data_IF_321389042276
#
_entry.id   IF_321389042276
#
_cell.length_a   1.000
_cell.length_b   1.000
_cell.length_c   1.000
_cell.angle_alpha   90.00
_cell.angle_beta   90.00
_cell.angle_gamma   90.00
#
_symmetry.space_group_name_H-M   'P 1'
#
loop_
_entity.id
_entity.type
_entity.pdbx_description
1 polymer ?
#
# COMPACT_ATOMS: atom_id res chain seq x y z
N UNK A 1 -19.13 -10.61 25.97
CA UNK A 1 -19.96 -9.86 24.92
C UNK A 1 -20.65 -10.84 24.21
N UNK A 2 -21.86 -10.51 23.62
CA UNK A 2 -22.92 -11.01 23.45
C UNK A 2 -22.21 -11.44 21.67
N UNK A 3 -22.31 -12.02 21.39
CA UNK A 3 -21.83 -12.73 20.19
C UNK A 3 -22.30 -12.45 19.37
N UNK A 4 -21.63 -11.45 18.08
CA UNK A 4 -21.95 -10.72 16.88
C UNK A 4 -22.99 -11.60 16.66
N UNK A 5 -24.34 -10.71 16.41
CA UNK A 5 -25.62 -11.47 15.43
C UNK A 5 -25.71 -12.02 14.36
N UNK A 6 -24.84 -11.29 13.92
CA UNK A 6 -24.33 -11.50 12.34
C UNK A 6 -23.43 -12.57 11.62
N UNK A 7 -22.94 -13.19 12.90
CA UNK A 7 -21.32 -14.09 12.70
C UNK A 7 -22.14 -14.79 11.44
N UNK A 8 -21.68 -15.35 9.88
CA UNK A 8 -22.37 -16.17 9.00
C UNK A 8 -23.33 -15.62 8.62
N UNK A 9 -23.35 -14.51 8.55
CA UNK A 9 -24.25 -13.17 7.50
C UNK A 9 -23.58 -12.43 6.98
N UNK A 10 -24.15 -12.29 6.05
CA UNK A 10 -23.73 -10.78 4.99
C UNK A 10 -24.59 -10.06 5.46
N UNK A 11 -24.19 -8.72 6.02
CA UNK A 11 -24.62 -7.88 6.50
C UNK A 11 -23.75 -6.36 6.58
N UNK A 12 -24.61 -5.14 5.25
CA UNK A 12 -24.03 -4.35 4.92
C UNK A 12 -25.38 -3.07 4.97
N UNK A 13 -24.59 -2.03 5.78
CA UNK A 13 -25.59 -0.89 6.06
C UNK A 13 -25.62 0.15 4.59
N UNK A 14 -24.45 0.43 3.94
CA UNK A 14 -24.28 0.82 2.61
C UNK A 14 -24.49 -0.29 1.38
N UNK A 15 -24.86 0.10 0.18
CA UNK A 15 -24.80 -0.02 -1.18
C UNK A 15 -23.12 -0.50 -1.64
N UNK A 16 -22.88 -1.07 -2.30
CA UNK A 16 -21.54 -1.48 -2.77
C UNK A 16 -21.94 -1.71 -4.18
N UNK A 17 -20.91 -0.89 -4.98
CA UNK A 17 -21.13 -0.65 -6.24
C UNK A 17 -19.68 -0.67 -6.88
N UNK A 18 -19.63 -1.17 -8.28
CA UNK A 18 -18.30 -0.86 -9.23
C UNK A 18 -18.54 -1.07 -10.37
N UNK A 19 -17.87 0.04 -10.90
CA UNK A 19 -18.39 0.19 -12.15
C UNK A 19 -16.93 0.65 -13.00
N UNK A 20 -16.65 -0.21 -14.02
CA UNK A 20 -15.62 0.04 -15.44
C UNK A 20 -15.31 0.34 -16.93
N UNK A 21 -14.86 1.73 -16.84
CA UNK A 21 -14.60 1.68 -18.74
C UNK A 21 -13.60 1.49 -19.06
N UNK A 22 -12.73 0.46 -19.65
CA UNK A 22 -11.66 -0.08 -20.59
C UNK A 22 -11.30 -0.18 -21.76
N UNK A 23 -10.55 0.45 -22.47
CA UNK A 23 -9.87 -0.03 -23.73
C UNK A 23 -9.09 -0.18 -23.48
N UNK A 24 -8.39 -1.43 -24.26
CA UNK A 24 -6.91 -1.86 -24.71
C UNK A 24 -6.83 -2.06 -26.00
N UNK A 25 -5.83 -1.13 -26.38
CA UNK A 25 -5.14 -1.31 -27.78
C UNK A 25 -3.69 -1.64 -28.29
N UNK A 26 -3.43 -2.55 -29.22
CA UNK A 26 -2.51 -2.80 -29.39
C UNK A 26 -2.18 -2.95 -31.08
N UNK A 27 -0.52 -2.85 -31.24
CA UNK A 27 0.12 -2.84 -32.49
C UNK A 27 0.91 -3.60 -32.46
N UNK A 28 1.23 -4.52 -32.98
CA UNK A 28 2.84 -5.53 -33.63
C UNK A 28 2.86 -5.67 -34.92
N UNK A 29 4.16 -4.56 -34.96
CA UNK A 29 4.68 -4.89 -36.38
C UNK A 29 5.94 -5.96 -36.81
N UNK A 30 5.93 -6.83 -37.59
CA UNK A 30 7.16 -7.31 -37.32
C UNK A 30 7.77 -7.44 -38.92
N UNK A 31 9.23 -7.09 -39.10
CA UNK A 31 10.00 -7.15 -40.15
C UNK A 31 11.26 -8.23 -40.30
N UNK A 32 11.02 -8.92 -40.97
CA UNK A 32 11.87 -10.49 -41.43
C UNK A 32 12.56 -10.01 -42.39
N UNK A 33 14.20 -9.45 -41.65
CA UNK A 33 15.02 -9.66 -42.65
C UNK A 33 15.93 -10.78 -43.01
N UNK A 34 16.60 -10.65 -43.80
CA UNK A 34 17.84 -11.98 -44.26
C UNK A 34 18.43 -12.87 -42.35
N UNK A 35 19.54 -12.01 -42.32
CA UNK A 35 19.50 -12.11 -40.51
C UNK A 35 19.26 -11.74 -39.26
N UNK A 36 18.66 -11.21 -39.21
CA UNK A 36 17.21 -11.18 -38.07
C UNK A 36 15.84 -10.85 -38.33
N UNK A 37 14.56 -10.94 -37.45
CA UNK A 37 13.75 -10.45 -37.03
C UNK A 37 13.80 -9.11 -36.45
N UNK A 38 13.17 -8.25 -36.71
CA UNK A 38 12.96 -6.98 -35.99
C UNK A 38 11.06 -6.93 -35.70
N UNK A 39 10.63 -7.07 -34.20
CA UNK A 39 9.36 -7.19 -33.77
C UNK A 39 9.52 -5.91 -33.19
N UNK A 40 8.17 -5.20 -33.19
CA UNK A 40 8.01 -3.73 -32.39
C UNK A 40 6.26 -3.87 -31.83
N UNK A 41 5.71 -3.96 -30.62
CA UNK A 41 4.97 -4.26 -29.73
C UNK A 41 4.72 -3.00 -29.34
N UNK A 42 3.58 -2.16 -29.39
CA UNK A 42 3.04 -0.76 -29.38
C UNK A 42 1.67 -1.42 -28.13
N UNK A 43 1.32 -0.91 -26.96
CA UNK A 43 0.44 -1.04 -26.41
C UNK A 43 -0.16 0.17 -25.40
N UNK A 44 -1.50 0.42 -26.06
CA UNK A 44 -1.77 1.84 -25.35
C UNK A 44 -3.51 0.71 -24.15
N UNK A 45 -3.40 1.38 -22.95
CA UNK A 45 -4.50 1.23 -22.32
C UNK A 45 -5.06 2.63 -21.33
N UNK A 46 -6.44 2.43 -21.58
CA UNK A 46 -7.61 3.34 -20.59
C UNK A 46 -8.32 2.39 -19.74
N UNK A 47 -8.12 3.42 -18.56
CA UNK A 47 -8.95 2.68 -17.18
C UNK A 47 -9.38 3.76 -16.64
N UNK A 48 -11.15 3.85 -16.77
CA UNK A 48 -11.95 4.85 -15.86
C UNK A 48 -12.59 3.86 -14.37
N UNK A 49 -12.70 3.79 -13.80
CA UNK A 49 -13.19 2.97 -12.92
C UNK A 49 -13.58 3.60 -11.71
N UNK A 50 -14.48 2.89 -10.92
CA UNK A 50 -15.18 3.92 -9.89
C UNK A 50 -15.98 3.26 -8.90
N UNK A 51 -15.43 2.51 -7.56
CA UNK A 51 -15.56 1.62 -6.28
C UNK A 51 -16.10 2.33 -5.27
N UNK A 52 -17.25 2.16 -5.02
CA UNK A 52 -18.07 2.54 -3.32
C UNK A 52 -18.37 1.60 -2.61
N UNK A 53 -17.59 1.23 -1.59
CA UNK A 53 -17.60 0.16 -0.49
C UNK A 53 -18.41 0.46 0.56
N UNK A 54 -18.90 -0.19 0.97
CA UNK A 54 -18.89 -0.56 2.59
C UNK A 54 -18.10 -1.33 3.24
N UNK A 55 -17.40 -0.46 3.84
CA UNK A 55 -15.65 -0.90 4.40
C UNK A 55 -15.86 -1.44 5.54
N UNK A 56 -16.64 -1.31 6.64
CA UNK A 56 -16.47 -1.89 7.37
C UNK A 56 -17.06 -3.52 7.53
N UNK A 57 -17.91 -3.73 6.28
CA UNK A 57 -18.32 -5.41 6.35
C UNK A 57 -19.56 -5.49 7.54
N UNK A 58 -20.08 -4.56 8.01
CA UNK A 58 -21.66 -4.74 9.32
C UNK A 58 -22.36 -4.07 8.88
N UNK A 59 -23.66 -4.31 9.84
CA UNK A 59 -24.56 -3.91 10.08
C UNK A 59 -24.48 -2.45 10.71
N UNK A 60 -23.48 -1.79 11.11
CA UNK A 60 -23.58 -0.29 12.14
C UNK A 60 -22.37 0.36 10.56
N UNK A 61 -23.06 1.73 10.75
CA UNK A 61 -22.46 2.72 10.00
C UNK A 61 -21.94 3.29 10.14
N UNK A 62 -19.99 2.69 10.42
CA UNK A 62 -18.83 3.13 10.66
C UNK A 62 -18.37 4.25 9.68
N UNK A 63 -17.95 3.61 8.50
CA UNK A 63 -17.42 4.24 7.46
C UNK A 63 -17.92 3.74 5.65
N UNK A 64 -18.14 4.74 4.82
CA UNK A 64 -17.69 4.03 3.59
C UNK A 64 -16.77 4.89 2.61
N UNK A 65 -16.29 3.45 2.17
CA UNK A 65 -14.87 3.80 0.93
C UNK A 65 -15.54 4.29 -0.28
N UNK A 66 -15.09 5.24 -1.38
CA UNK A 66 -15.57 5.57 -2.60
C UNK A 66 -13.52 5.84 -3.39
N UNK A 67 -13.41 4.92 -4.26
CA UNK A 67 -12.31 5.21 -4.91
C UNK A 67 -12.87 5.43 -6.63
N UNK A 68 -12.29 6.40 -7.00
CA UNK A 68 -12.12 6.11 -8.69
C UNK A 68 -10.62 6.34 -9.10
N UNK A 69 -10.55 6.04 -10.10
CA UNK A 69 -9.08 5.59 -10.78
C UNK A 69 -9.14 6.35 -12.01
N UNK A 70 -8.36 7.21 -12.66
CA UNK A 70 -7.97 7.45 -14.12
C UNK A 70 -6.75 6.93 -14.50
N UNK A 71 -6.56 5.99 -15.44
CA UNK A 71 -5.27 5.86 -16.07
C UNK A 71 -5.18 5.69 -17.31
N UNK A 72 -4.08 6.32 -17.85
CA UNK A 72 -3.35 6.01 -18.99
C UNK A 72 -2.37 5.61 -19.17
N UNK A 73 -1.56 4.43 -20.17
CA UNK A 73 -0.76 3.54 -19.70
C UNK A 73 -0.60 3.22 -20.94
N UNK A 74 1.03 3.72 -21.88
CA UNK A 74 1.67 3.58 -22.87
C UNK A 74 2.82 2.18 -22.77
N UNK A 75 3.05 1.28 -23.52
CA UNK A 75 3.97 0.51 -23.61
C UNK A 75 4.37 0.37 -24.97
N UNK A 76 5.73 0.22 -24.85
CA UNK A 76 6.61 -0.31 -26.44
C UNK A 76 7.50 -1.37 -26.16
N UNK A 77 7.83 -2.07 -26.61
CA UNK A 77 8.90 -3.07 -26.93
C UNK A 77 9.31 -2.98 -28.72
N UNK A 78 10.49 -3.11 -28.43
CA UNK A 78 11.50 -3.23 -29.29
C UNK A 78 12.02 -4.33 -29.64
N UNK A 79 12.71 -5.57 -30.56
CA UNK A 79 13.35 -6.58 -30.23
C UNK A 79 13.76 -6.99 -31.38
N UNK A 80 15.14 -7.20 -31.39
CA UNK A 80 15.99 -7.35 -32.55
C UNK A 80 16.71 -8.86 -31.73
N UNK A 81 16.18 -10.08 -32.61
CA UNK A 81 16.37 -11.62 -32.69
C UNK A 81 16.97 -12.01 -33.86
N UNK A 82 17.90 -12.58 -33.86
CA UNK A 82 18.52 -13.18 -34.69
C UNK A 82 18.09 -14.91 -35.36
N UNK A 83 18.67 -15.14 -36.60
CA UNK A 83 17.43 -16.08 -37.67
C UNK A 83 17.58 -17.27 -36.35
N UNK A 84 17.18 -18.53 -36.49
CA UNK A 84 17.24 -20.06 -36.25
C UNK A 84 17.94 -20.55 -36.47
N UNK A 85 19.28 -21.18 -36.71
CA UNK A 85 20.38 -22.36 -37.29
C UNK A 85 21.51 -21.93 -36.75
N UNK A 86 22.20 -20.64 -36.08
CA UNK A 86 23.69 -20.49 -36.21
C UNK A 86 23.57 -20.94 -34.82
N UNK A 87 24.97 -21.62 -34.45
CA UNK A 87 25.76 -21.79 -33.10
C UNK A 87 25.26 -20.71 -32.12
N UNK A 88 25.56 -19.27 -32.65
CA UNK A 88 25.24 -17.84 -31.54
C UNK A 88 23.68 -17.93 -32.18
N UNK A 89 22.56 -17.40 -31.38
CA UNK A 89 21.34 -16.84 -31.39
C UNK A 89 21.77 -15.95 -30.34
N UNK A 90 21.16 -14.79 -30.10
CA UNK A 90 20.84 -13.49 -29.81
C UNK A 90 19.34 -13.01 -30.20
N UNK A 91 19.29 -12.44 -28.38
CA UNK A 91 17.72 -11.53 -28.81
C UNK A 91 18.15 -10.13 -27.69
N UNK A 92 18.10 -9.16 -28.61
CA UNK A 92 18.29 -7.95 -28.04
C UNK A 92 17.33 -6.91 -27.71
N UNK A 93 17.40 -5.97 -27.00
CA UNK A 93 15.48 -4.94 -27.24
C UNK A 93 15.65 -4.00 -25.36
N UNK A 94 14.54 -3.13 -25.95
CA UNK A 94 14.74 -1.82 -25.45
C UNK A 94 13.30 -2.18 -25.08
N UNK A 95 12.68 -1.47 -23.81
CA UNK A 95 11.15 -1.81 -23.27
C UNK A 95 11.05 -0.42 -22.67
N UNK A 96 10.00 0.42 -23.10
CA UNK A 96 9.35 1.66 -22.60
C UNK A 96 8.19 1.45 -21.99
N UNK A 97 7.89 2.06 -20.54
CA UNK A 97 6.49 1.85 -19.90
C UNK A 97 6.11 3.51 -19.67
N UNK A 98 4.82 4.44 -19.95
CA UNK A 98 4.66 5.20 -19.08
C UNK A 98 3.13 5.11 -18.68
N UNK A 99 2.73 5.36 -17.39
CA UNK A 99 1.73 5.29 -16.80
C UNK A 99 1.27 6.69 -16.43
N UNK A 100 0.18 7.04 -16.85
CA UNK A 100 -0.06 8.17 -15.97
C UNK A 100 -1.89 7.90 -14.58
N UNK A 101 -1.53 7.89 -13.56
CA UNK A 101 -2.64 7.28 -12.57
C UNK A 101 -2.94 7.99 -11.51
N UNK A 102 -4.47 8.69 -11.76
CA UNK A 102 -5.14 9.56 -11.03
C UNK A 102 -6.03 8.89 -10.00
N UNK A 103 -6.04 8.79 -8.76
CA UNK A 103 -6.68 8.53 -8.02
C UNK A 103 -7.33 9.28 -6.86
N UNK A 104 -8.73 9.76 -7.11
CA UNK A 104 -9.37 10.17 -5.83
C UNK A 104 -9.89 9.00 -4.85
N UNK A 105 -9.60 8.57 -3.35
CA UNK A 105 -10.39 7.90 -2.21
C UNK A 105 -10.74 8.23 -1.63
N UNK A 106 -11.67 9.16 -1.34
CA UNK A 106 -12.57 9.72 0.02
C UNK A 106 -13.01 8.37 0.88
N UNK A 107 -12.81 8.90 2.12
CA UNK A 107 -13.48 7.77 3.06
C UNK A 107 -14.26 9.01 4.03
N UNK A 108 -15.46 8.44 3.93
CA UNK A 108 -16.56 8.90 5.17
C UNK A 108 -16.60 8.24 6.19
N UNK A 109 -15.89 8.81 7.50
CA UNK A 109 -16.41 8.46 8.66
C UNK A 109 -18.21 9.06 9.15
N UNK A 110 -19.18 8.07 9.27
CA UNK A 110 -20.24 7.57 9.50
C UNK A 110 -20.63 8.37 11.20
N UNK A 111 -21.86 8.49 11.15
CA UNK A 111 -22.30 8.36 12.69
C UNK A 111 -22.09 7.67 14.08
N UNK A 112 -22.13 6.30 13.47
CA UNK A 112 -21.47 5.23 14.42
C UNK A 112 -19.85 5.47 14.45
N UNK A 113 -19.25 5.63 13.06
CA UNK A 113 -17.62 5.71 13.60
C UNK A 113 -17.53 6.91 14.03
N UNK A 114 -18.01 8.01 14.16
CA UNK A 114 -18.06 9.23 14.74
C UNK A 114 -17.89 9.29 16.28
N UNK A 115 -19.64 8.14 16.58
CA UNK A 115 -19.58 7.72 18.05
C UNK A 115 -18.34 7.13 18.63
N UNK A 116 -17.52 5.88 18.10
CA UNK A 116 -16.40 5.22 17.85
C UNK A 116 -15.39 6.05 18.69
N UNK A 117 -15.01 6.77 17.60
CA UNK A 117 -14.01 7.77 17.70
C UNK A 117 -14.28 9.23 18.81
N UNK A 118 -15.46 9.12 19.43
CA UNK A 118 -15.80 10.14 20.88
C UNK A 118 -15.40 9.54 21.71
N UNK A 119 -16.01 7.75 21.75
CA UNK A 119 -15.67 6.83 22.93
C UNK A 119 -14.04 6.95 23.23
N UNK A 120 -13.41 6.86 21.86
CA UNK A 120 -12.05 6.52 22.30
C UNK A 120 -10.97 7.94 22.54
N UNK A 121 -11.81 9.03 22.15
CA UNK A 121 -11.32 10.35 22.50
C UNK A 121 -11.63 10.47 24.53
N UNK A 122 -12.86 10.31 24.87
CA UNK A 122 -13.25 10.13 26.21
C UNK A 122 -12.71 9.55 27.17
N UNK A 123 -11.85 7.93 26.16
CA UNK A 123 -10.81 7.71 27.22
C UNK A 123 -9.67 7.92 27.38
N UNK A 124 -9.28 8.77 26.44
CA UNK A 124 -7.39 9.66 26.75
C UNK A 124 -7.75 10.71 27.97
N UNK A 125 -8.88 11.40 28.19
CA UNK A 125 -9.18 12.42 29.12
C UNK A 125 -10.03 12.02 30.42
N UNK A 126 -9.62 12.08 31.52
CA UNK A 126 -10.09 11.64 32.79
C UNK A 126 -10.97 12.24 32.53
N UNK A 127 -12.35 11.50 33.37
CA UNK A 127 -13.53 12.20 33.64
C UNK A 127 -13.69 13.48 34.90
N UNK A 128 -12.80 12.91 35.49
CA UNK A 128 -11.73 13.81 36.94
C UNK A 128 -10.82 13.64 36.85
N UNK A 129 -10.77 15.18 37.54
CA UNK A 129 -9.15 15.26 37.98
C UNK A 129 -9.28 15.88 39.44
N UNK A 130 -8.72 14.75 40.48
CA UNK A 130 -9.32 15.37 42.00
C UNK A 130 -7.93 16.12 42.35
N UNK A 131 -8.36 17.01 42.89
CA UNK A 131 -7.01 18.10 43.57
C UNK A 131 -7.75 17.90 45.43
N UNK A 132 -6.78 18.12 46.32
CA UNK A 132 -7.08 17.89 47.73
C UNK A 132 -6.60 19.35 47.95
N UNK A 133 -7.37 19.97 48.77
CA UNK A 133 -7.28 21.49 49.22
C UNK A 133 -6.84 21.66 50.78
N UNK A 134 -6.98 20.32 51.54
CA UNK A 134 -6.97 20.84 52.74
C UNK A 134 -7.32 19.14 53.63
N UNK A 135 -7.55 18.79 55.00
CA UNK A 135 -7.98 17.60 55.53
C UNK A 135 -9.58 17.17 55.11
N UNK A 136 -10.57 18.41 54.57
CA UNK A 136 -12.10 17.91 54.65
C UNK A 136 -12.34 19.01 53.11
N UNK A 137 -11.43 18.99 52.41
CA UNK A 137 -12.10 19.79 50.94
C UNK A 137 -11.21 19.32 49.89
N UNK A 138 -11.85 19.22 48.70
CA UNK A 138 -10.91 19.13 47.74
C UNK A 138 -12.08 19.49 46.47
N UNK A 139 -11.19 19.73 45.23
CA UNK A 139 -11.60 19.98 44.07
C UNK A 139 -11.36 19.45 42.81
N UNK A 140 -12.77 18.78 42.28
CA UNK A 140 -12.60 17.70 41.50
C UNK A 140 -12.47 19.31 39.78
N UNK A 141 -11.66 18.97 39.50
CA UNK A 141 -11.82 19.27 37.91
C UNK A 141 -12.00 18.68 36.66
N UNK A 142 -13.30 18.75 35.79
CA UNK A 142 -13.94 17.98 34.77
C UNK A 142 -13.54 18.31 33.80
N UNK A 143 -12.83 18.05 32.90
CA UNK A 143 -12.43 18.39 32.02
C UNK A 143 -13.71 17.81 30.33
N UNK A 144 -14.11 18.66 30.01
CA UNK A 144 -14.85 17.87 29.00
C UNK A 144 -14.39 18.46 27.06
N UNK A 145 -14.01 16.94 26.66
CA UNK A 145 -14.17 17.14 24.87
C UNK A 145 -14.75 16.10 24.78
N UNK A 146 -15.06 16.66 23.69
CA UNK A 146 -16.23 15.40 22.43
C UNK A 146 -16.76 16.70 21.26
N UNK A 147 -16.55 15.28 20.68
CA UNK A 147 -16.45 15.41 18.65
C UNK A 147 -18.26 16.03 18.50
N UNK A 148 -18.32 16.92 18.23
CA UNK A 148 -19.61 17.33 17.45
C UNK A 148 -20.26 16.99 16.13
N UNK A 149 -19.26 16.84 15.40
CA UNK A 149 -19.25 16.38 13.80
C UNK A 149 -20.21 15.10 13.51
N UNK A 150 -21.19 15.22 12.63
CA UNK A 150 -21.89 13.43 13.15
C UNK A 150 -21.11 12.75 11.79
N UNK A 151 -20.47 13.49 10.83
CA UNK A 151 -19.28 12.24 9.92
C UNK A 151 -18.02 13.47 9.70
N UNK A 152 -16.88 12.48 9.07
CA UNK A 152 -15.68 12.95 9.27
C UNK A 152 -15.24 12.82 7.50
N UNK A 153 -15.14 13.47 6.49
CA UNK A 153 -14.88 12.99 5.35
C UNK A 153 -13.24 13.52 5.65
N UNK A 154 -12.44 12.38 5.21
CA UNK A 154 -11.43 12.36 4.63
C UNK A 154 -10.90 11.89 3.27
N UNK A 155 -10.58 13.19 2.75
CA UNK A 155 -10.64 13.65 0.97
C UNK A 155 -9.40 13.41 0.95
N UNK A 156 -8.77 12.46 -0.72
CA UNK A 156 -7.85 12.46 -1.19
C UNK A 156 -7.52 12.50 -2.58
N UNK A 157 -6.29 13.36 -2.99
CA UNK A 157 -6.42 13.57 -4.50
C UNK A 157 -4.89 12.66 -4.54
N UNK A 158 -4.83 12.21 -5.39
CA UNK A 158 -3.23 11.27 -5.41
C UNK A 158 -2.78 11.08 -7.07
N UNK A 159 -1.73 11.58 -7.43
CA UNK A 159 -1.04 11.45 -9.37
C UNK A 159 0.06 10.60 -9.08
N UNK A 160 0.33 9.49 -9.50
CA UNK A 160 1.27 8.73 -9.52
C UNK A 160 1.25 8.52 -10.74
N UNK A 161 2.17 9.36 -11.52
CA UNK A 161 2.87 8.76 -12.83
C UNK A 161 4.27 7.68 -12.45
N UNK A 162 4.18 6.59 -13.21
CA UNK A 162 5.24 6.19 -12.90
C UNK A 162 5.85 5.71 -14.54
N UNK A 163 7.43 5.99 -14.35
CA UNK A 163 8.31 5.32 -15.92
C UNK A 163 9.06 4.43 -15.97
N UNK A 164 8.74 3.35 -16.59
CA UNK A 164 9.89 2.44 -16.38
C UNK A 164 10.55 2.26 -18.17
N UNK A 165 11.88 2.26 -18.28
CA UNK A 165 12.56 2.02 -18.87
C UNK A 165 13.87 0.87 -18.65
N UNK A 166 13.64 -0.14 -20.40
CA UNK A 166 14.69 -1.11 -20.00
C UNK A 166 15.50 -1.30 -21.41
N UNK A 167 16.65 -2.03 -20.91
CA UNK A 167 17.34 -2.57 -21.88
C UNK A 167 17.74 -3.79 -21.94
N UNK A 168 17.72 -4.64 -22.63
CA UNK A 168 18.22 -6.45 -22.43
C UNK A 168 19.01 -7.12 -23.66
N UNK A 169 19.94 -8.15 -23.09
CA UNK A 169 20.44 -8.21 -24.08
C UNK A 169 20.87 -10.01 -23.33
N UNK A 170 20.18 -11.14 -24.61
CA UNK A 170 20.21 -12.72 -24.01
C UNK A 170 21.02 -13.37 -25.27
N UNK A 171 22.39 -13.58 -25.57
CA UNK A 171 23.10 -14.90 -25.81
C UNK A 171 22.42 -15.94 -25.52
N UNK A 172 22.59 -16.72 -26.54
CA UNK A 172 22.93 -18.57 -26.39
C UNK A 172 23.65 -19.18 -27.77
N UNK A 173 24.57 -19.82 -26.69
CA UNK A 173 25.43 -20.59 -27.60
C UNK A 173 25.16 -22.07 -27.63
N UNK A 174 24.60 -22.88 -28.92
CA UNK A 174 24.85 -24.26 -29.22
C UNK A 174 26.11 -24.96 -29.41
N UNK A 175 25.74 -25.63 -28.87
CA UNK A 175 26.70 -27.34 -29.37
C UNK A 175 28.60 -26.86 -28.48
N UNK A 176 28.28 -26.08 -27.23
CA UNK A 176 29.61 -25.61 -26.47
C UNK A 176 30.49 -26.24 -26.42
N UNK A 177 31.54 -25.89 -26.57
CA UNK A 177 32.55 -26.62 -26.76
C UNK A 177 33.13 -27.66 -27.59
N UNK A 178 31.92 -27.51 -28.66
CA UNK A 178 32.10 -28.85 -29.50
C UNK A 178 30.88 -29.99 -29.31
N UNK A 179 30.40 -30.25 -27.63
CA UNK A 179 29.67 -30.72 -27.13
C UNK A 179 28.41 -30.98 -27.95
N UNK A 180 28.06 -31.84 -28.75
CA UNK A 180 26.41 -31.94 -29.73
C UNK A 180 25.46 -31.81 -28.59
N UNK A 181 24.30 -31.22 -28.35
CA UNK A 181 23.23 -30.72 -27.58
C UNK A 181 23.76 -30.04 -26.70
N UNK A 182 24.81 -29.24 -25.94
CA UNK A 182 25.31 -28.65 -24.85
C UNK A 182 24.96 -27.01 -25.38
N UNK A 183 23.57 -26.48 -24.75
CA UNK A 183 23.79 -25.20 -25.07
C UNK A 183 23.79 -24.19 -23.51
N UNK A 184 24.56 -23.23 -23.78
CA UNK A 184 24.84 -22.13 -22.59
C UNK A 184 23.88 -20.97 -23.05
N UNK A 185 23.04 -20.45 -22.36
CA UNK A 185 22.85 -18.77 -22.33
C UNK A 185 22.73 -18.08 -21.08
N UNK A 186 23.13 -16.80 -21.72
CA UNK A 186 23.44 -15.93 -20.52
C UNK A 186 22.68 -14.15 -21.43
N UNK A 187 22.02 -14.16 -20.27
CA UNK A 187 21.10 -12.51 -20.38
C UNK A 187 21.79 -11.95 -19.37
N UNK A 188 21.50 -10.43 -19.77
CA UNK A 188 21.71 -9.09 -18.81
C UNK A 188 20.51 -8.29 -19.06
N UNK A 189 19.50 -7.73 -17.97
CA UNK A 189 18.77 -6.85 -18.76
C UNK A 189 18.62 -5.71 -17.26
N UNK A 190 18.91 -4.37 -17.91
CA UNK A 190 19.01 -2.86 -16.90
C UNK A 190 17.60 -2.54 -17.23
N UNK A 191 17.09 -2.55 -15.84
CA UNK A 191 15.67 -1.83 -16.05
C UNK A 191 15.83 -0.54 -14.44
N UNK A 192 15.13 0.71 -15.46
CA UNK A 192 15.16 1.81 -14.46
C UNK A 192 13.66 2.36 -14.69
N UNK A 193 13.44 2.60 -13.17
CA UNK A 193 11.60 3.18 -12.97
C UNK A 193 12.08 4.10 -11.99
N UNK A 194 11.01 5.26 -12.28
CA UNK A 194 10.98 6.19 -11.85
C UNK A 194 9.23 6.93 -11.55
N UNK A 195 9.00 6.41 -9.91
CA UNK A 195 7.81 6.51 -9.48
C UNK A 195 7.33 8.11 -9.03
N UNK A 196 6.42 8.64 -8.83
CA UNK A 196 6.30 9.84 -8.47
C UNK A 196 4.86 10.07 -7.74
N UNK A 197 4.54 10.73 -6.64
CA UNK A 197 3.35 10.44 -5.90
C UNK A 197 3.31 12.12 -5.85
N UNK A 198 2.02 12.76 -6.10
CA UNK A 198 1.89 14.55 -5.60
C UNK A 198 0.38 13.94 -4.94
N UNK A 199 0.39 14.60 -4.09
CA UNK A 199 -0.74 14.13 -3.08
C UNK A 199 -1.45 15.16 -2.35
N UNK A 200 -2.82 15.27 -2.43
CA UNK A 200 -3.41 16.39 -1.36
C UNK A 200 -4.30 15.63 -0.84
N UNK A 201 -4.26 15.75 0.47
CA UNK A 201 -5.45 14.37 1.32
C UNK A 201 -5.77 15.90 2.96
N UNK A 202 -7.04 15.52 2.75
CA UNK A 202 -7.45 16.13 4.07
C UNK A 202 -8.67 16.33 4.82
N UNK A 203 -9.06 16.95 6.21
CA UNK A 203 -10.24 16.34 7.20
C UNK A 203 -10.12 17.51 7.62
N UNK A 204 -11.30 17.85 8.30
CA UNK A 204 -11.75 18.89 9.22
C UNK A 204 -12.88 17.98 10.22
N UNK A 205 -12.55 18.62 11.33
CA UNK A 205 -13.67 17.87 12.53
C UNK A 205 -14.22 19.11 13.77
N UNK A 206 -15.31 19.25 13.68
CA UNK A 206 -15.79 19.91 14.86
C UNK A 206 -15.79 19.21 16.31
N UNK A 207 -15.76 19.72 17.10
CA UNK A 207 -15.40 19.10 18.28
C UNK A 207 -15.81 20.51 19.47
N UNK A 208 -16.40 20.09 20.70
CA UNK A 208 -15.95 20.94 22.24
C UNK A 208 -15.08 20.82 22.77
N UNK A 209 -14.82 21.98 23.54
CA UNK A 209 -14.18 21.47 25.01
C UNK A 209 -14.46 22.19 25.92
N UNK A 210 -14.36 22.48 26.85
CA UNK A 210 -15.21 23.19 28.14
C UNK A 210 -13.91 22.63 29.30
N UNK A 211 -13.93 23.30 30.63
CA UNK A 211 -13.37 22.40 31.66
C UNK A 211 -14.81 22.84 33.01
N UNK A 212 -15.23 22.27 34.16
CA UNK A 212 -15.72 22.82 34.98
C UNK A 212 -15.04 22.44 36.07
N UNK A 213 -15.24 23.21 37.63
CA UNK A 213 -15.00 22.85 38.61
C UNK A 213 -16.11 22.68 39.80
N UNK A 214 -16.15 21.38 40.43
CA UNK A 214 -16.80 21.29 41.69
C UNK A 214 -15.54 21.38 42.92
N UNK A 215 -16.15 22.23 42.99
CA UNK A 215 -15.49 22.00 45.65
C UNK A 215 -16.17 21.18 46.34
N UNK A 216 -15.87 20.19 46.75
CA UNK A 216 -16.59 19.64 47.47
C UNK A 216 -15.49 19.67 49.09
N UNK A 217 -16.77 19.14 49.90
CA UNK A 217 -16.89 19.10 51.47
C UNK A 217 -17.18 17.60 51.97
N UNK A 218 -15.93 16.39 51.89
CA UNK A 218 -15.93 15.06 51.89
C UNK A 218 -16.65 14.66 50.59
N UNK A 219 -17.58 13.97 50.51
CA UNK A 219 -18.50 13.78 48.87
C UNK A 219 -19.79 14.56 48.91
N UNK A 220 -19.77 15.47 49.65
CA UNK A 220 -21.02 17.14 49.12
C UNK A 220 -20.26 18.00 48.14
N UNK A 221 -21.00 18.09 46.90
CA UNK A 221 -20.60 19.39 46.41
C UNK A 221 -21.19 20.41 47.23
N UNK A 222 -20.25 21.38 47.41
CA UNK A 222 -20.54 22.79 47.71
C UNK A 222 -20.73 23.57 46.94
N UNK A 223 -19.79 23.87 45.79
CA UNK A 223 -20.16 24.65 45.42
C UNK A 223 -19.25 24.21 43.62
N UNK A 224 -20.51 24.67 42.68
CA UNK A 224 -19.70 24.23 41.17
C UNK A 224 -19.27 25.92 40.11
N UNK A 225 -18.26 25.42 40.09
CA UNK A 225 -17.50 26.15 39.52
C UNK A 225 -17.27 26.35 37.58
N UNK A 226 -18.02 27.38 36.52
CA UNK A 226 -17.33 26.75 35.13
C UNK A 226 -16.68 27.73 35.14
N UNK A 227 -14.99 26.88 34.98
CA UNK A 227 -13.87 27.42 34.67
C UNK A 227 -13.74 27.48 32.88
N UNK A 228 -14.41 27.15 32.19
CA UNK A 228 -14.26 27.16 30.99
C UNK A 228 -15.93 27.07 30.46
N UNK A 229 -16.49 27.53 29.31
CA UNK A 229 -17.84 27.37 29.04
C UNK A 229 -17.51 26.32 27.51
N UNK A 230 -18.11 25.19 27.58
CA UNK A 230 -18.41 24.90 26.39
C UNK A 230 -18.27 25.33 25.29
N UNK A 231 -16.62 25.49 24.62
CA UNK A 231 -16.41 26.32 23.27
C UNK A 231 -16.01 25.22 21.63
N UNK A 232 -16.95 26.04 20.80
CA UNK A 232 -17.16 25.39 19.87
C UNK A 232 -15.79 25.34 19.00
N UNK A 233 -14.98 24.13 18.59
CA UNK A 233 -13.64 24.35 17.89
C UNK A 233 -13.82 23.57 16.47
N UNK A 234 -12.77 24.29 15.79
CA UNK A 234 -12.59 23.50 14.77
C UNK A 234 -11.04 22.80 14.29
N UNK A 235 -10.74 21.73 13.83
CA UNK A 235 -9.88 21.33 13.40
C UNK A 235 -9.55 20.83 12.04
N UNK A 236 -8.39 21.07 11.40
CA UNK A 236 -8.48 21.00 10.49
C UNK A 236 -7.07 19.98 10.52
N UNK A 237 -6.37 19.22 9.53
CA UNK A 237 -5.61 18.59 9.05
C UNK A 237 -5.35 18.62 7.76
N UNK A 238 -4.12 18.73 6.76
CA UNK A 238 -3.78 18.71 5.83
C UNK A 238 -2.35 17.92 5.20
N UNK A 239 -2.35 17.00 4.05
CA UNK A 239 -0.71 16.73 3.77
C UNK A 239 -0.94 17.26 2.32
N UNK A 240 -0.11 18.00 1.89
CA UNK A 240 0.18 18.31 0.34
C UNK A 240 1.36 18.14 0.25
N UNK A 241 1.75 17.81 -1.36
CA UNK A 241 3.12 17.80 -1.16
C UNK A 241 3.44 16.67 -2.56
N UNK A 242 4.98 16.10 -2.64
CA UNK A 242 5.02 15.33 -3.98
C UNK A 242 6.87 14.77 -3.24
N UNK A 243 6.59 12.96 -4.02
CA UNK A 243 7.46 11.86 -3.00
C UNK A 243 7.79 11.50 -4.30
N UNK A 244 9.20 11.66 -4.60
CA UNK A 244 9.95 10.71 -6.27
C UNK A 244 10.66 10.22 -5.56
N UNK A 245 10.57 8.66 -6.33
CA UNK A 245 11.41 7.56 -5.87
C UNK A 245 12.05 7.02 -7.54
N UNK A 246 13.41 6.65 -7.48
CA UNK A 246 13.96 5.85 -8.64
C UNK A 246 14.57 5.19 -7.89
N UNK A 247 14.25 3.58 -9.19
CA UNK A 247 15.46 2.20 -8.93
C UNK A 247 16.01 1.84 -10.34
N UNK A 248 17.39 1.75 -10.38
CA UNK A 248 18.07 0.51 -10.90
C UNK A 248 17.91 -0.86 -10.62
N UNK A 249 17.84 -1.66 -11.27
CA UNK A 249 17.55 -2.77 -11.53
C UNK A 249 18.64 -3.78 -12.48
N UNK A 250 19.75 -4.31 -11.83
CA UNK A 250 20.38 -5.48 -12.86
C UNK A 250 19.71 -6.70 -12.49
N UNK A 251 19.22 -7.37 -13.74
CA UNK A 251 18.41 -8.93 -13.74
C UNK A 251 19.19 -9.56 -14.74
N UNK A 252 20.80 -10.22 -14.17
CA UNK A 252 21.32 -11.68 -14.88
C UNK A 252 20.30 -12.77 -14.65
N UNK A 253 20.56 -13.40 -16.12
CA UNK A 253 20.10 -14.71 -16.00
C UNK A 253 21.14 -15.68 -17.01
N UNK A 254 21.41 -16.96 -16.46
CA UNK A 254 22.40 -18.09 -16.82
C UNK A 254 21.23 -19.16 -17.30
N UNK A 255 21.51 -19.93 -18.06
CA UNK A 255 21.14 -21.40 -18.46
C UNK A 255 21.93 -22.22 -19.00
N UNK A 256 21.65 -23.69 -18.45
CA UNK A 256 22.59 -24.60 -19.09
C UNK A 256 21.62 -25.62 -19.74
N UNK A 257 21.44 -26.11 -20.92
CA UNK A 257 20.70 -26.97 -21.47
C UNK A 257 21.64 -28.33 -21.66
N UNK A 258 20.85 -29.51 -22.05
CA UNK A 258 21.28 -30.63 -22.65
C UNK A 258 20.18 -31.18 -23.53
N UNK A 259 20.16 -31.32 -25.14
CA UNK A 259 18.97 -31.44 -25.77
C UNK A 259 19.13 -32.79 -25.88
N UNK A 260 18.72 -34.11 -26.20
CA UNK A 260 19.21 -35.55 -26.21
C UNK A 260 18.67 -35.93 -27.66
N UNK A 261 19.50 -37.07 -28.20
CA UNK A 261 19.57 -37.50 -29.77
C UNK A 261 17.85 -37.34 -29.98
N UNK A 262 17.66 -37.45 -31.18
CA UNK A 262 16.60 -37.90 -31.51
C UNK A 262 15.22 -37.33 -31.48
N UNK A 263 15.49 -35.99 -31.06
CA UNK A 263 13.95 -34.97 -29.94
C UNK A 263 13.26 -35.80 -28.90
N UNK A 264 14.08 -36.28 -28.53
CA UNK A 264 13.80 -37.44 -27.22
C UNK A 264 13.69 -36.33 -25.94
N UNK A 265 13.96 -34.84 -25.82
CA UNK A 265 13.68 -34.09 -25.13
C UNK A 265 14.83 -33.13 -24.65
N UNK A 266 15.08 -32.31 -23.26
CA UNK A 266 15.75 -32.13 -23.29
C UNK A 266 15.92 -31.88 -21.12
N UNK A 267 17.47 -31.98 -20.85
CA UNK A 267 17.50 -31.26 -19.18
C UNK A 267 17.91 -29.84 -18.94
N UNK A 268 17.77 -29.27 -18.27
CA UNK A 268 17.93 -27.46 -17.93
C UNK A 268 18.05 -27.60 -16.61
N UNK A 269 18.92 -26.10 -16.81
CA UNK A 269 19.29 -25.54 -15.32
C UNK A 269 19.30 -24.37 -15.36
N UNK A 270 18.45 -23.25 -14.57
CA UNK A 270 18.53 -21.98 -14.65
C UNK A 270 18.86 -21.35 -13.70
N UNK A 271 19.31 -19.82 -13.61
CA UNK A 271 19.13 -19.14 -12.59
C UNK A 271 19.00 -17.57 -13.41
N UNK A 272 18.02 -17.12 -12.91
CA UNK A 272 17.38 -15.77 -12.56
C UNK A 272 16.98 -15.01 -11.50
N UNK A 273 17.36 -13.68 -11.98
CA UNK A 273 17.05 -12.45 -10.98
C UNK A 273 15.99 -11.51 -11.34
N UNK A 274 14.57 -11.56 -10.76
CA UNK A 274 13.24 -11.02 -10.73
C UNK A 274 13.23 -10.09 -9.98
N UNK A 275 12.33 -8.90 -10.45
CA UNK A 275 11.84 -7.55 -9.06
C UNK A 275 10.33 -7.33 -9.26
N UNK A 276 10.08 -7.25 -8.67
CA UNK A 276 8.72 -6.44 -8.33
C UNK A 276 8.92 -4.85 -8.16
N UNK A 277 7.86 -4.10 -8.99
CA UNK A 277 8.42 -2.97 -8.54
C UNK A 277 7.55 -2.18 -7.03
N UNK A 278 8.19 -1.23 -6.58
CA UNK A 278 7.51 -0.59 -5.40
C UNK A 278 6.45 0.60 -5.81
N UNK A 279 6.19 1.13 -4.32
CA UNK A 279 5.33 2.07 -5.21
C UNK A 279 4.39 2.55 -3.33
N UNK A 280 3.09 2.96 -3.37
CA UNK A 280 2.78 3.97 -2.66
C UNK A 280 1.45 3.24 -1.91
N UNK A 281 1.67 3.23 -0.57
CA UNK A 281 0.38 3.58 -0.31
C UNK A 281 -0.49 4.49 0.45
N UNK A 282 -1.27 5.03 -0.63
CA UNK A 282 -2.38 6.13 -0.46
C UNK A 282 -3.53 5.81 0.26
N UNK A 283 -3.72 4.58 0.98
CA UNK A 283 -4.54 4.58 1.81
C UNK A 283 -4.35 5.11 3.46
N UNK A 284 -2.54 4.97 3.84
CA UNK A 284 -1.78 5.27 4.88
C UNK A 284 -2.23 7.02 5.06
N UNK A 285 -2.58 7.66 4.22
CA UNK A 285 -2.78 9.22 3.93
C UNK A 285 -4.42 8.91 4.88
N UNK A 286 -5.61 8.23 4.88
CA UNK A 286 -5.97 8.22 6.34
C UNK A 286 -5.56 8.29 7.94
N UNK A 287 -4.39 7.21 8.06
CA UNK A 287 -4.13 6.89 9.18
C UNK A 287 -3.19 8.62 9.51
N UNK A 288 -2.58 8.92 8.39
CA UNK A 288 -2.04 10.11 9.00
C UNK A 288 -2.50 11.26 9.08
N UNK A 289 -3.88 11.50 8.53
CA UNK A 289 -5.17 12.48 8.63
C UNK A 289 -5.13 12.35 10.34
N UNK A 290 -5.79 11.20 10.54
CA UNK A 290 -6.28 10.72 11.98
C UNK A 290 -5.32 11.07 13.00
N UNK A 291 -4.07 10.82 12.63
CA UNK A 291 -2.97 10.95 13.99
C UNK A 291 -2.80 12.47 13.86
N UNK A 292 -2.72 13.31 12.85
CA UNK A 292 -2.49 14.89 12.85
C UNK A 292 -3.69 15.58 13.17
N UNK A 293 -5.24 14.81 13.11
CA UNK A 293 -5.66 15.77 13.74
C UNK A 293 -6.07 15.15 15.20
N UNK A 294 -5.93 14.38 15.78
CA UNK A 294 -5.52 14.06 16.79
C UNK A 294 -4.74 15.01 17.51
N UNK A 295 -3.37 15.23 17.38
CA UNK A 295 -2.13 15.69 17.65
C UNK A 295 -2.56 17.43 17.34
N UNK A 296 -3.45 17.84 16.75
CA UNK A 296 -3.80 19.31 16.54
C UNK A 296 -4.98 19.47 17.34
N UNK A 297 -5.83 19.06 17.37
CA UNK A 297 -7.16 18.74 18.62
C UNK A 297 -6.50 18.70 19.65
N UNK A 298 -5.82 18.13 19.97
CA UNK A 298 -4.92 18.25 21.70
C UNK A 298 -4.49 19.36 21.90
N UNK A 299 -3.60 19.95 20.61
CA UNK A 299 -2.51 20.98 21.23
C UNK A 299 -3.68 22.49 21.29
N UNK A 300 -4.74 22.61 20.23
CA UNK A 300 -5.92 23.36 20.25
C UNK A 300 -6.71 23.59 21.99
N UNK A 301 -7.14 21.96 22.01
CA UNK A 301 -7.84 22.35 23.28
C UNK A 301 -6.81 22.72 24.61
N UNK A 302 -5.53 22.24 24.69
CA UNK A 302 -4.66 22.21 25.48
C UNK A 302 -4.61 24.61 25.68
N UNK A 303 -4.18 24.96 24.30
CA UNK A 303 -4.19 26.33 24.25
C UNK A 303 -5.45 26.92 24.47
N UNK A 304 -6.60 26.12 24.75
CA UNK A 304 -8.03 27.39 24.44
C UNK A 304 -8.18 26.76 26.34
N UNK A 305 -7.73 25.82 27.06
CA UNK A 305 -8.14 25.04 28.18
C UNK A 305 -7.16 25.87 29.33
N UNK A 306 -5.84 26.03 29.45
CA UNK A 306 -4.53 26.17 29.97
C UNK A 306 -4.76 27.87 30.42
N UNK A 307 -5.47 28.56 29.74
CA UNK A 307 -5.64 30.45 30.48
C UNK A 307 -6.30 30.32 30.92
N UNK A 308 -7.49 29.60 31.32
CA UNK A 308 -9.03 29.01 32.11
C UNK A 308 -8.33 28.42 33.37
N UNK A 309 -7.20 27.86 33.95
CA UNK A 309 -6.76 26.68 34.37
C UNK A 309 -6.05 27.41 36.11
N UNK A 310 -6.89 27.62 37.19
CA UNK A 310 -5.41 28.95 37.96
C UNK A 310 -4.40 27.94 38.07
N UNK A 311 -3.25 29.18 38.44
CA UNK A 311 -1.82 28.57 38.40
C UNK A 311 -0.97 27.25 39.08
N UNK A 312 -1.80 27.44 40.12
CA UNK A 312 -1.77 26.35 41.41
C UNK A 312 -2.04 24.83 40.53
N UNK A 313 -3.14 24.88 39.72
CA UNK A 313 -3.46 23.35 38.95
C UNK A 313 -2.75 23.34 37.50
N UNK A 314 -2.15 24.14 36.73
CA UNK A 314 -1.66 24.11 35.20
C UNK A 314 -0.43 22.88 34.99
N UNK A 315 -0.11 22.50 36.40
CA UNK A 315 1.01 21.37 35.90
C UNK A 315 0.45 20.47 35.80
N UNK A 316 -0.46 19.99 36.62
CA UNK A 316 -2.04 19.21 36.79
C UNK A 316 -2.67 18.45 36.04
N UNK A 317 -2.87 19.95 35.45
CA UNK A 317 -3.93 19.62 34.20
C UNK A 317 -3.15 19.23 32.92
N UNK A 318 -2.12 19.95 32.64
CA UNK A 318 -0.90 19.91 31.38
C UNK A 318 -0.79 18.39 31.44
N UNK A 319 -0.68 17.45 32.54
CA UNK A 319 -0.62 15.66 32.49
C UNK A 319 -1.22 15.39 31.74
N UNK A 320 -2.64 15.92 31.68
CA UNK A 320 -3.48 15.41 31.12
C UNK A 320 -3.81 15.71 29.81
N UNK A 321 -3.18 16.54 28.96
CA UNK A 321 -3.12 17.36 28.06
C UNK A 321 -1.63 17.28 27.59
N UNK A 322 -0.96 16.05 27.22
CA UNK A 322 0.48 16.01 26.78
C UNK A 322 0.66 17.02 25.59
N UNK A 323 2.19 17.48 25.50
CA UNK A 323 2.21 18.07 24.28
C UNK A 323 1.62 17.56 23.31
N UNK A 324 1.23 17.88 22.15
CA UNK A 324 1.33 16.95 20.70
C UNK A 324 2.39 16.39 20.10
N UNK A 325 2.85 14.93 19.62
CA UNK A 325 4.09 14.59 18.97
C UNK A 325 3.85 15.62 17.53
N UNK A 326 5.17 15.35 16.82
CA UNK A 326 5.10 15.57 15.96
C UNK A 326 3.95 14.73 14.85
N UNK A 327 3.60 15.17 14.07
CA UNK A 327 2.78 14.75 12.82
C UNK A 327 3.56 13.97 12.14
N UNK A 328 3.26 12.81 11.58
CA UNK A 328 3.83 11.45 10.45
C UNK A 328 4.20 11.99 9.67
N UNK A 329 5.61 11.60 8.88
CA UNK A 329 5.98 12.24 7.40
C UNK A 329 5.09 11.04 6.68
N UNK A 330 4.57 11.91 5.65
CA UNK A 330 3.99 11.15 4.36
C UNK A 330 4.83 10.40 3.64
N UNK A 331 6.30 10.61 3.51
CA UNK A 331 7.36 9.45 2.78
C UNK A 331 7.38 8.23 3.59
N UNK A 332 8.04 8.33 4.50
CA UNK A 332 8.21 7.26 5.32
C UNK A 332 7.12 6.49 5.74
N UNK A 333 6.07 6.74 5.97
CA UNK A 333 4.88 5.81 6.06
C UNK A 333 4.15 5.48 4.81
N UNK A 334 4.15 5.70 3.26
CA UNK A 334 3.61 5.69 2.68
C UNK A 334 4.66 4.93 1.54
N UNK A 335 5.33 4.89 1.31
CA UNK A 335 6.56 4.36 0.19
C UNK A 335 6.98 2.92 0.57
N UNK A 336 6.98 1.94 0.06
CA UNK A 336 7.67 0.90 -0.16
C UNK A 336 8.14 0.16 -1.54
N UNK A 337 9.27 -0.79 -0.99
CA UNK A 337 10.61 -0.80 -1.88
C UNK A 337 10.36 -1.93 -2.80
N UNK A 338 10.79 -1.59 -3.79
CA UNK A 338 10.77 -2.95 -4.89
C UNK A 338 11.45 -4.63 -4.18
N UNK A 339 10.39 -5.66 -4.63
CA UNK A 339 10.97 -7.03 -3.62
C UNK A 339 11.42 -7.45 -4.80
N UNK A 340 12.68 -8.61 -4.48
CA UNK A 340 13.80 -9.12 -5.59
C UNK A 340 13.68 -10.52 -5.22
N UNK A 341 13.93 -11.26 -6.22
CA UNK A 341 13.62 -12.79 -6.50
C UNK A 341 14.78 -13.15 -7.28
N UNK A 342 15.55 -14.45 -6.92
CA UNK A 342 16.67 -14.93 -7.31
C UNK A 342 15.73 -16.64 -7.23
N UNK A 343 15.50 -17.01 -8.70
CA UNK A 343 15.11 -18.25 -9.21
C UNK A 343 15.95 -19.52 -9.53
N UNK A 344 16.30 -20.40 -9.32
CA UNK A 344 17.01 -21.63 -9.44
C UNK A 344 16.12 -22.68 -9.57
N UNK A 345 15.96 -23.09 -10.70
CA UNK A 345 15.66 -24.34 -11.51
C UNK A 345 15.99 -25.21 -11.77
N UNK A 346 15.94 -26.58 -12.32
CA UNK A 346 16.28 -27.57 -12.71
C UNK A 346 15.00 -28.40 -13.34
N UNK A 347 14.81 -28.89 -14.75
CA UNK A 347 13.45 -29.08 -15.07
C UNK A 347 14.28 -29.76 -16.48
N UNK A 348 13.20 -30.64 -16.98
CA UNK A 348 12.96 -31.61 -18.12
C UNK A 348 11.63 -31.55 -18.71
N UNK A 349 12.26 -31.64 -19.93
CA UNK A 349 10.92 -31.61 -21.04
C UNK A 349 11.25 -33.06 -21.52
N UNK A 350 10.40 -34.24 -21.65
CA UNK A 350 10.88 -35.35 -22.58
C UNK A 350 9.34 -35.92 -23.08
N UNK A 351 9.89 -36.16 -24.67
CA UNK A 351 9.19 -36.64 -25.49
C UNK A 351 9.31 -38.56 -25.46
N UNK A 352 8.52 -38.77 -24.57
CA UNK A 352 8.30 -40.53 -24.22
C UNK A 352 7.16 -41.19 -25.66
N UNK A 353 7.70 -42.79 -25.59
CA UNK A 353 6.94 -43.57 -26.59
C UNK A 353 6.69 -43.08 -27.76
N UNK A 354 7.10 -42.26 -28.31
CA UNK A 354 7.30 -42.08 -29.86
C UNK A 354 6.74 -40.46 -30.02
N UNK A 355 6.85 -39.86 -29.22
CA UNK A 355 5.97 -38.61 -29.11
C UNK A 355 4.69 -38.23 -28.80
N UNK A 356 3.89 -39.77 -28.07
CA UNK A 356 2.25 -40.15 -27.61
C UNK A 356 2.62 -39.68 -26.13
N UNK A 357 3.27 -39.25 -25.47
CA UNK A 357 3.64 -38.96 -24.45
C UNK A 357 4.72 -37.78 -23.86
N UNK A 358 4.25 -36.48 -23.69
CA UNK A 358 5.26 -35.28 -23.12
C UNK A 358 5.38 -34.97 -21.83
N UNK A 359 6.02 -35.48 -21.27
CA UNK A 359 6.47 -35.46 -19.77
C UNK A 359 7.28 -34.13 -19.32
N UNK A 360 6.98 -33.29 -18.53
CA UNK A 360 7.53 -31.91 -18.36
C UNK A 360 7.51 -31.71 -16.33
N UNK A 361 8.64 -31.72 -16.08
CA UNK A 361 9.53 -31.88 -14.30
C UNK A 361 10.30 -30.70 -14.22
N UNK A 362 10.21 -29.90 -13.14
CA UNK A 362 10.79 -29.10 -12.56
C UNK A 362 10.80 -28.91 -11.15
N UNK A 363 11.93 -28.14 -10.81
CA UNK A 363 12.57 -28.30 -9.20
C UNK A 363 12.91 -27.39 -9.38
N UNK A 364 12.01 -26.60 -8.27
CA UNK A 364 12.47 -24.84 -7.90
C UNK A 364 12.53 -24.36 -6.55
N UNK A 365 13.43 -23.11 -6.74
CA UNK A 365 14.01 -22.79 -5.38
C UNK A 365 13.67 -20.98 -5.25
N UNK A 366 13.18 -20.53 -5.04
CA UNK A 366 12.96 -19.12 -4.93
C UNK A 366 13.25 -18.76 -3.70
N UNK A 367 14.21 -17.08 -3.56
CA UNK A 367 14.69 -16.80 -2.52
C UNK A 367 14.10 -15.41 -2.74
N UNK A 368 13.26 -15.11 -2.18
CA UNK A 368 12.74 -13.08 -1.91
C UNK A 368 13.38 -12.43 -0.98
N UNK A 369 13.76 -11.13 -1.21
CA UNK A 369 14.17 -10.11 -0.50
C UNK A 369 13.69 -8.72 -0.66
N UNK A 370 12.95 -8.52 0.83
CA UNK A 370 12.49 -6.85 0.48
C UNK A 370 10.82 -7.85 0.30
N UNK A 371 10.29 -9.12 0.27
CA UNK A 371 8.56 -9.66 0.05
C UNK A 371 7.77 -8.50 0.37
N UNK A 372 7.13 -8.37 -0.26
CA UNK A 372 5.94 -7.29 -0.19
C UNK A 372 4.91 -7.92 0.04
N UNK A 373 3.81 -7.85 1.45
CA UNK A 373 3.28 -8.37 2.19
C UNK A 373 1.98 -7.22 2.12
N UNK A 374 0.76 -7.91 2.17
CA UNK A 374 -0.64 -6.84 2.44
C UNK A 374 -0.69 -7.24 4.44
N UNK A 375 -0.85 -6.00 4.96
CA UNK A 375 -1.10 -6.80 5.95
C UNK A 375 -1.91 -5.27 6.60
N UNK A 376 -2.74 -5.24 7.75
CA UNK A 376 -3.58 -4.35 8.53
C UNK A 376 -2.90 -2.81 8.47
N UNK A 377 -3.21 -2.14 8.43
CA UNK A 377 -2.76 -0.56 8.98
C UNK A 377 -2.85 -0.66 10.47
N UNK A 378 -1.87 0.22 10.90
CA UNK A 378 -2.20 0.35 12.24
C UNK A 378 -3.29 0.59 13.14
N UNK A 379 -4.19 1.60 12.30
CA UNK A 379 -5.38 1.95 12.85
C UNK A 379 -6.64 0.83 12.48
N UNK A 380 -6.45 -0.02 11.95
CA UNK A 380 -7.30 -1.13 11.55
C UNK A 380 -7.95 -0.54 10.29
N UNK A 381 -7.85 0.25 10.06
CA UNK A 381 -8.77 1.11 8.53
C UNK A 381 -8.28 0.76 7.46
N UNK A 382 -8.08 -0.69 6.77
CA UNK A 382 -7.84 -0.85 5.67
C UNK A 382 -6.36 -1.62 5.21
N UNK A 383 -5.56 -2.12 4.74
CA UNK A 383 -4.63 -2.56 4.23
C UNK A 383 -3.50 -1.69 3.38
N UNK A 384 -2.26 -2.06 4.41
CA UNK A 384 -1.06 -1.50 3.44
C UNK A 384 -0.64 -2.65 2.68
N UNK A 385 0.58 -2.03 1.99
CA UNK A 385 1.63 -3.25 1.40
C UNK A 385 3.47 -2.55 2.32
N UNK A 386 3.52 -4.06 2.71
CA UNK A 386 4.53 -3.54 3.64
C UNK A 386 6.22 -4.84 2.49
N UNK A 387 7.40 -4.26 2.92
CA UNK A 387 8.12 -4.94 3.31
C UNK A 387 8.58 -6.05 4.53
N UNK A 388 8.65 -6.91 3.61
CA UNK A 388 8.75 -7.99 4.92
C UNK A 388 9.81 -8.82 4.71
N UNK A 389 11.12 -8.83 5.47
CA UNK A 389 12.58 -9.27 5.04
C UNK A 389 12.53 -10.22 4.21
N UNK A 390 12.82 -11.56 4.17
CA UNK A 390 13.22 -12.38 3.02
C UNK A 390 12.16 -13.65 3.55
N UNK A 391 12.04 -14.51 2.35
CA UNK A 391 11.07 -15.40 2.07
C UNK A 391 11.87 -16.22 1.10
N UNK A 392 11.58 -17.79 1.37
CA UNK A 392 11.79 -18.88 0.38
C UNK A 392 11.05 -19.74 0.10
N UNK A 393 10.41 -19.89 -0.97
CA UNK A 393 9.92 -21.00 -1.52
C UNK A 393 10.46 -22.17 -1.94
N UNK A 394 10.17 -23.17 -2.00
CA UNK A 394 10.57 -24.52 -3.10
C UNK A 394 9.59 -25.37 -3.61
N UNK A 395 9.84 -26.21 -4.41
CA UNK A 395 8.51 -26.77 -5.35
C UNK A 395 8.97 -28.04 -6.24
N UNK A 396 7.84 -28.67 -6.68
CA UNK A 396 8.20 -29.61 -7.53
C UNK A 396 7.25 -29.75 -8.50
N UNK A 397 7.27 -29.72 -9.78
CA UNK A 397 5.71 -29.60 -10.57
C UNK A 397 6.38 -30.46 -11.62
N UNK A 398 5.20 -31.66 -12.06
CA UNK A 398 5.33 -32.45 -12.99
C UNK A 398 3.81 -32.01 -14.23
N UNK A 399 4.06 -32.31 -15.30
CA UNK A 399 2.58 -32.07 -16.30
C UNK A 399 2.79 -33.38 -16.97
N UNK A 400 2.37 -34.15 -17.92
CA UNK A 400 1.79 -35.43 -18.45
C UNK A 400 1.00 -34.78 -19.47
N UNK A 401 0.71 -35.23 -20.53
CA UNK A 401 0.17 -34.89 -21.33
C UNK A 401 0.55 -35.57 -22.81
#
# INVERSE_FOLDING_TARGET
EPLNPYIGKISNNARSNYYRNLLNTGLNLEYQAQHFTLSMVTGYQFLKDCMDIDQDFTANDIYTLQQKQRSHALSEEIILKSKSGSRWQWTTGAFGFYQWLNTEAPVTFREAGMGMLNQMLGSVIPSQIQVEMGPSMSMNILPSLGISSRTMPIGGSFNTPLLNGALFHQSTFRDLFGLKGVSFTAGLRLDYERMKMDYNSGTSLDYKVGIKGEMKRGDVVIREIEMMPETALTVESRYQGSIDKDYLQLLPKFALQYDFARNRGNVYATVSKGYRSGGYNVQMFSDLLQSSLKNDMMRQSKEAIMPNVPDAYKELVGKYFPDAGENPDAKSATVYKPEQTWNYEIGTHLNLLDGRLHADAAIFWLETRDQQISRFAPSGLGRETANAGKSRSQGAEVALT
#
